data_IF_234171579253
#
_entry.id   IF_234171579253
#
_cell.length_a   1.000
_cell.length_b   1.000
_cell.length_c   1.000
_cell.angle_alpha   90.00
_cell.angle_beta   90.00
_cell.angle_gamma   90.00
#
_symmetry.space_group_name_H-M   'P 1'
#
loop_
_entity.id
_entity.type
_entity.pdbx_description
1 polymer ?
#
# COMPACT_ATOMS: atom_id res chain seq x y z
N UNK A 1 -1.86 -0.14 20.95
CA UNK A 1 -0.96 -0.67 20.05
C UNK A 1 -0.17 -1.87 20.55
N UNK A 2 -0.46 -3.13 19.84
CA UNK A 2 0.03 -4.08 20.60
C UNK A 2 1.43 -4.56 19.74
N UNK A 3 2.33 -5.03 20.72
CA UNK A 3 3.47 -5.36 20.50
C UNK A 3 3.63 -6.30 18.95
N UNK A 4 2.96 -6.80 18.36
CA UNK A 4 2.63 -8.14 17.16
C UNK A 4 2.35 -7.18 15.98
N UNK A 5 1.51 -5.94 16.08
CA UNK A 5 1.02 -5.13 15.16
C UNK A 5 2.61 -4.19 14.48
N UNK A 6 3.40 -3.59 15.44
CA UNK A 6 4.83 -2.98 14.87
C UNK A 6 5.10 -3.98 14.40
N UNK A 7 5.54 -5.27 14.89
CA UNK A 7 6.28 -6.44 14.19
C UNK A 7 6.16 -6.66 13.07
N UNK A 8 4.59 -6.82 12.46
CA UNK A 8 4.18 -7.11 11.31
C UNK A 8 4.28 -5.74 10.24
N UNK A 9 4.04 -4.53 10.86
CA UNK A 9 4.61 -3.39 9.92
C UNK A 9 6.07 -3.33 9.36
N UNK A 10 6.81 -3.61 10.60
CA UNK A 10 8.12 -3.41 9.81
C UNK A 10 8.55 -4.57 9.30
N UNK A 11 8.12 -5.59 9.26
CA UNK A 11 8.30 -7.27 8.05
C UNK A 11 7.95 -6.88 6.99
N UNK A 12 6.96 -5.94 6.57
CA UNK A 12 5.91 -5.59 5.42
C UNK A 12 6.93 -4.57 5.02
N UNK A 13 7.30 -3.65 5.71
CA UNK A 13 7.88 -2.79 5.01
C UNK A 13 9.31 -3.46 4.69
N UNK A 14 10.24 -4.44 5.15
CA UNK A 14 11.40 -4.72 4.89
C UNK A 14 11.33 -5.45 3.11
N UNK A 15 10.37 -6.43 3.63
CA UNK A 15 9.66 -6.90 2.34
C UNK A 15 9.86 -6.26 0.91
N UNK A 16 8.06 -5.15 0.94
CA UNK A 16 7.82 -4.01 -0.05
C UNK A 16 9.29 -3.42 -0.92
N UNK A 17 10.00 -3.36 0.24
CA UNK A 17 11.20 -2.81 -0.08
C UNK A 17 12.44 -3.78 -1.19
N UNK A 18 12.02 -4.84 -0.96
CA UNK A 18 13.54 -6.11 -1.46
C UNK A 18 12.18 -6.24 -2.84
N UNK A 19 10.97 -6.30 -2.51
CA UNK A 19 10.33 -7.45 -3.99
C UNK A 19 9.46 -6.28 -4.60
N UNK A 20 9.46 -5.04 -4.52
CA UNK A 20 8.50 -4.33 -5.35
C UNK A 20 8.73 -2.59 -5.87
N UNK A 21 9.58 -2.32 -4.14
CA UNK A 21 9.89 -0.72 -4.55
C UNK A 21 11.53 -0.31 -4.69
N UNK A 22 11.83 -1.38 -4.63
CA UNK A 22 13.26 -1.26 -5.02
C UNK A 22 13.96 -0.50 -6.39
N UNK A 23 13.18 -0.40 -7.52
CA UNK A 23 13.24 0.14 -8.36
C UNK A 23 12.78 1.53 -8.39
N UNK A 24 11.71 1.66 -7.37
CA UNK A 24 10.93 3.18 -7.11
C UNK A 24 11.66 4.23 -6.10
N UNK A 25 12.07 3.36 -5.29
CA UNK A 25 12.82 4.08 -3.71
C UNK A 25 12.66 2.71 -3.06
N UNK A 26 12.38 3.62 -1.16
CA UNK A 26 12.44 2.97 0.28
C UNK A 26 11.09 3.62 0.70
N UNK A 27 10.16 2.16 1.14
CA UNK A 27 9.03 2.87 2.23
C UNK A 27 9.86 2.86 3.33
N UNK A 28 9.54 3.52 4.08
CA UNK A 28 10.02 4.18 5.25
C UNK A 28 9.02 4.04 6.57
N UNK A 29 7.48 3.80 6.70
CA UNK A 29 6.44 3.67 6.99
C UNK A 29 5.51 3.22 6.65
N UNK A 30 4.83 2.33 7.12
CA UNK A 30 3.45 1.58 6.32
C UNK A 30 2.68 1.63 8.19
N UNK A 31 1.39 1.55 7.77
CA UNK A 31 0.73 1.84 8.83
C UNK A 31 -0.71 1.27 8.19
N UNK A 32 -1.26 0.43 8.60
CA UNK A 32 -2.36 -0.13 8.33
C UNK A 32 -3.67 -0.61 9.41
N UNK A 33 -4.99 0.32 8.77
CA UNK A 33 -5.91 -0.13 9.86
C UNK A 33 -7.01 -0.69 9.07
N UNK A 34 -7.24 -2.14 9.27
CA UNK A 34 -8.19 -2.77 8.79
C UNK A 34 -9.57 -2.58 8.97
N UNK A 35 -9.72 -2.25 10.58
CA UNK A 35 -10.86 -1.87 10.75
C UNK A 35 -11.44 -0.34 9.82
N UNK A 36 -10.72 0.46 9.69
CA UNK A 36 -11.50 1.48 9.05
C UNK A 36 -10.65 1.32 7.66
N UNK A 37 -10.23 0.67 7.15
CA UNK A 37 -9.89 0.01 5.40
C UNK A 37 -9.19 1.26 4.94
N UNK A 38 -7.96 2.01 5.69
CA UNK A 38 -7.05 2.97 5.78
C UNK A 38 -5.95 1.85 5.43
N UNK A 39 -5.05 2.77 4.45
CA UNK A 39 -3.33 2.62 4.41
C UNK A 39 -2.88 4.49 4.59
N UNK A 40 -2.04 4.16 5.28
CA UNK A 40 -1.10 5.40 5.36
C UNK A 40 0.36 4.97 5.32
N UNK A 41 1.30 5.41 4.19
CA UNK A 41 2.67 4.65 3.65
C UNK A 41 3.42 5.69 3.68
N UNK A 42 4.71 6.46 4.05
CA UNK A 42 5.61 7.14 3.87
C UNK A 42 6.56 6.63 2.88
N UNK A 43 7.45 7.08 1.48
CA UNK A 43 8.00 6.63 0.80
C UNK A 43 9.09 7.52 0.82
N UNK A 44 10.57 7.25 0.54
CA UNK A 44 11.45 8.04 -0.25
C UNK A 44 11.67 7.62 -1.73
N UNK A 45 11.24 7.96 -2.24
CA UNK A 45 11.06 8.26 -4.26
C UNK A 45 12.12 8.55 -4.79
N UNK A 46 13.08 7.82 -5.69
CA UNK A 46 13.64 8.19 -6.69
C UNK A 46 13.59 9.40 -6.78
N UNK A 47 14.55 10.26 -7.08
CA UNK A 47 14.10 12.14 -7.94
C UNK A 47 13.22 12.79 -7.06
N UNK A 48 12.51 12.13 -6.10
CA UNK A 48 12.21 13.35 -5.25
C UNK A 48 12.83 13.88 -3.39
N UNK A 49 12.65 15.13 -4.07
CA UNK A 49 13.30 15.41 -2.36
C UNK A 49 13.08 15.73 -1.31
N UNK A 50 11.76 15.17 -1.44
CA UNK A 50 10.95 14.84 0.21
C UNK A 50 10.44 13.33 0.33
N UNK A 51 10.11 12.80 1.24
CA UNK A 51 9.24 11.85 1.23
C UNK A 51 8.40 12.03 0.66
N UNK A 52 7.64 10.86 -0.04
CA UNK A 52 5.92 11.28 -0.72
C UNK A 52 5.02 10.21 0.32
N UNK A 53 4.04 10.46 0.83
CA UNK A 53 2.95 10.48 1.85
C UNK A 53 1.92 9.98 0.67
N UNK A 54 1.56 8.82 1.04
CA UNK A 54 0.31 8.05 0.35
C UNK A 54 -0.69 7.42 1.60
N UNK A 55 -1.98 7.96 1.44
CA UNK A 55 -3.17 7.70 1.76
C UNK A 55 -4.76 6.79 1.04
N UNK A 56 -4.46 5.51 1.32
CA UNK A 56 -5.63 5.11 0.60
C UNK A 56 -6.35 5.54 1.82
N UNK A 57 -8.24 5.64 1.29
CA UNK A 57 -9.08 6.09 2.00
C UNK A 57 -10.16 5.04 1.91
N UNK A 58 -10.45 4.05 2.25
CA UNK A 58 -11.04 2.66 1.69
C UNK A 58 -10.18 1.75 0.74
N UNK A 59 -10.68 0.56 1.02
CA UNK A 59 -9.94 -0.21 -0.24
C UNK A 59 -11.16 -1.91 -0.12
N UNK A 60 -10.90 -2.50 -1.20
CA UNK A 60 -12.03 -3.54 -1.16
C UNK A 60 -11.37 -5.09 -1.81
N UNK A 61 -11.02 -5.90 -0.67
CA UNK A 61 -10.69 -7.12 -1.54
C UNK A 61 -11.48 -7.88 -1.60
N UNK A 62 -11.38 -8.57 -2.96
CA UNK A 62 -11.91 -9.35 -3.87
C UNK A 62 -11.54 -10.83 -4.02
N UNK A 63 -11.67 -11.65 -3.21
CA UNK A 63 -11.56 -13.18 -3.55
C UNK A 63 -11.98 -13.60 -4.40
N UNK A 64 -10.99 -14.05 -5.44
CA UNK A 64 -11.99 -15.25 -6.43
C UNK A 64 -10.76 -16.17 -6.51
N UNK A 65 -11.45 -17.42 -6.99
CA UNK A 65 -10.85 -18.83 -7.38
C UNK A 65 -9.25 -19.07 -7.00
N UNK A 66 -8.50 -18.41 -7.93
CA UNK A 66 -7.30 -18.54 -7.86
C UNK A 66 -6.51 -17.35 -7.76
N UNK A 67 -6.93 -15.90 -7.33
CA UNK A 67 -6.66 -14.69 -7.36
C UNK A 67 -7.14 -14.03 -6.31
N UNK A 68 -6.72 -12.94 -5.72
CA UNK A 68 -7.66 -11.91 -4.56
C UNK A 68 -6.89 -10.45 -5.22
N UNK A 69 -8.09 -9.87 -5.41
CA UNK A 69 -7.95 -8.31 -6.40
C UNK A 69 -8.18 -7.34 -5.56
N UNK A 70 -7.14 -6.35 -5.42
CA UNK A 70 -7.59 -5.39 -4.39
C UNK A 70 -7.99 -4.14 -5.33
N UNK A 71 -9.28 -3.59 -4.70
CA UNK A 71 -9.67 -2.18 -5.34
C UNK A 71 -9.84 -1.15 -4.90
N UNK A 72 -8.94 0.06 -4.97
CA UNK A 72 -8.70 0.50 -3.95
C UNK A 72 -10.04 2.11 -4.34
N UNK A 73 -10.43 2.65 -3.13
CA UNK A 73 -11.68 3.30 -3.16
C UNK A 73 -11.18 5.34 -3.12
N UNK A 74 -10.30 5.03 -2.97
CA UNK A 74 -9.61 6.49 -3.04
C UNK A 74 -8.37 6.92 -2.36
N UNK A 75 -7.73 7.42 -3.13
CA UNK A 75 -6.27 7.47 -3.00
C UNK A 75 -5.76 9.17 -2.40
N UNK A 76 -5.11 9.73 -1.61
CA UNK A 76 -4.52 10.84 -1.66
C UNK A 76 -2.34 10.93 -1.72
N UNK A 77 -2.58 11.89 -1.80
CA UNK A 77 -1.07 11.63 -1.65
C UNK A 77 -0.14 13.68 -1.36
N UNK A 78 0.84 13.37 -0.81
CA UNK A 78 1.59 14.67 -0.74
C UNK A 78 1.87 15.44 -1.75
N UNK A 79 2.29 14.70 -3.38
CA UNK A 79 1.98 15.19 -4.49
C UNK A 79 1.13 15.27 -4.78
N UNK A 80 0.29 16.44 -5.67
CA UNK A 80 -0.64 16.31 -6.27
C UNK A 80 -1.36 15.74 -7.63
N UNK A 81 0.09 15.84 -8.50
CA UNK A 81 0.36 14.89 -9.43
C UNK A 81 0.00 13.52 -9.54
N UNK A 82 0.70 13.28 -8.35
CA UNK A 82 0.75 11.21 -7.73
C UNK A 82 -1.07 11.17 -7.39
N UNK A 83 -1.41 12.04 -6.83
CA UNK A 83 -3.03 11.90 -6.65
C UNK A 83 -3.37 11.33 -7.50
N UNK A 84 -3.30 12.52 -8.60
CA UNK A 84 -4.47 12.55 -9.87
C UNK A 84 -3.77 11.02 -10.91
N UNK A 85 -2.45 10.90 -11.17
CA UNK A 85 -2.21 9.68 -11.41
C UNK A 85 -2.71 8.23 -11.07
N UNK A 86 -2.73 8.23 -9.79
CA UNK A 86 -3.00 7.23 -8.80
C UNK A 86 -4.90 7.17 -8.87
N UNK A 87 -5.40 8.34 -8.92
CA UNK A 87 -6.77 7.88 -9.22
C UNK A 87 -7.23 7.80 -10.29
N UNK A 88 -6.37 8.30 -11.40
CA UNK A 88 -6.59 8.08 -12.98
C UNK A 88 -6.76 6.10 -12.98
N UNK A 89 -5.57 5.45 -12.33
CA UNK A 89 -4.62 4.18 -12.71
C UNK A 89 -5.73 3.19 -11.69
N UNK A 90 -5.11 3.70 -10.75
CA UNK A 90 -5.58 2.33 -9.05
C UNK A 90 -6.58 2.87 -8.77
N UNK A 91 -7.94 3.59 -8.63
CA UNK A 91 -9.02 4.09 -8.47
C UNK A 91 -9.87 3.43 -9.12
N UNK A 92 -10.85 2.55 -8.20
CA UNK A 92 -12.28 1.81 -8.63
C UNK A 92 -11.59 0.16 -9.93
N UNK A 93 -10.20 0.34 -10.01
CA UNK A 93 -9.57 -0.93 -10.86
C UNK A 93 -9.37 -1.89 -9.86
N UNK A 94 -10.15 -3.28 -10.74
CA UNK A 94 -9.51 -4.37 -9.30
C UNK A 94 -7.52 -4.85 -10.06
N UNK A 95 -7.12 -4.31 -8.66
CA UNK A 95 -5.65 -4.93 -8.95
C UNK A 95 -5.11 -6.32 -8.35
N UNK A 96 -4.77 -6.98 -9.08
CA UNK A 96 -4.25 -8.46 -9.07
C UNK A 96 -3.15 -7.95 -7.99
N UNK A 97 -3.72 -8.63 -6.73
CA UNK A 97 -2.56 -8.76 -5.72
C UNK A 97 -1.26 -9.77 -6.44
N UNK A 98 0.04 -8.84 -6.17
CA UNK A 98 1.10 -9.71 -6.94
C UNK A 98 1.31 -10.89 -5.83
N UNK A 99 1.89 -12.21 -6.55
CA UNK A 99 2.37 -13.17 -5.04
C UNK A 99 3.25 -12.88 -4.39
N UNK A 100 4.56 -12.22 -4.14
CA UNK A 100 5.19 -11.06 -3.38
C UNK A 100 3.94 -10.49 -2.13
N UNK A 101 3.09 -10.15 -2.69
CA UNK A 101 2.26 -9.86 -1.44
C UNK A 101 0.99 -10.17 -0.76
N UNK A 102 0.99 -11.65 -1.50
CA UNK A 102 0.29 -12.31 -0.74
C UNK A 102 -0.54 -12.87 0.66
N UNK A 103 1.09 -12.96 0.92
CA UNK A 103 1.37 -13.29 2.74
C UNK A 103 1.13 -11.96 3.54
N UNK A 104 0.69 -11.08 3.11
CA UNK A 104 -0.01 -10.26 3.98
C UNK A 104 -1.23 -9.88 3.65
N UNK A 105 -2.14 -10.25 2.63
CA UNK A 105 -3.40 -10.26 2.20
C UNK A 105 -4.39 -10.00 3.92
N UNK A 106 -4.02 -11.36 4.90
CA UNK A 106 -4.82 -11.50 5.63
C UNK A 106 -4.71 -10.08 7.11
N UNK A 107 -4.16 -9.35 6.87
CA UNK A 107 -3.56 -8.11 7.84
C UNK A 107 -4.60 -6.80 7.01
N UNK A 108 -4.80 -7.12 5.88
CA UNK A 108 -5.94 -6.08 5.07
C UNK A 108 -7.42 -6.70 5.66
N UNK A 109 -7.66 -7.61 6.16
CA UNK A 109 -9.11 -8.45 6.64
C UNK A 109 -8.96 -8.03 7.80
#
# INVERSE_FOLDING_TARGET
>A
MGAKDWLIEKTAVAMLNQSLLKPYGTLKALKLDSKQRTIDAELELIGESQSVRIQVSGYELIEEAEATYLVLKGITTSREWLTTLARDFAVDRRLKVPEAARSYLPMLI
#
